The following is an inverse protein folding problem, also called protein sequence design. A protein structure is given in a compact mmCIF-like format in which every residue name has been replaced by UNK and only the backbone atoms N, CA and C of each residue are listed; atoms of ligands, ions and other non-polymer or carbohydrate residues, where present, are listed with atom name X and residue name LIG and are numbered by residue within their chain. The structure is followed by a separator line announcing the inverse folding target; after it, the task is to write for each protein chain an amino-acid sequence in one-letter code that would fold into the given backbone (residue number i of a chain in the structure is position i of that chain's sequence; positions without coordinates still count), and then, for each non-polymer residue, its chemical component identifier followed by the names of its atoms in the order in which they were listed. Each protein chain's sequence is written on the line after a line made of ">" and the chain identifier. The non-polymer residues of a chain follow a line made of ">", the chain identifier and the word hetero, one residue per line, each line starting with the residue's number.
data_IF_451382624391
#
_entry.id   IF_451382624391
#
_cell.length_a   1.000
_cell.length_b   1.000
_cell.length_c   1.000
_cell.angle_alpha   90.00
_cell.angle_beta   90.00
_cell.angle_gamma   90.00
#
_symmetry.space_group_name_H-M   'P 1'
#
loop_
_entity.id
_entity.type
_entity.pdbx_description
1 polymer ?
#
# COMPACT_ATOMS: atom_id res chain seq x y z
N UNK A 1 13.85 -7.76 7.45
CA UNK A 1 12.75 -6.92 6.45
C UNK A 1 13.42 -5.56 5.65
N UNK A 2 12.55 -5.51 5.09
CA UNK A 2 12.63 -4.12 3.88
C UNK A 2 12.96 -3.02 4.59
N UNK A 3 13.34 -2.44 5.08
CA UNK A 3 13.59 -1.24 6.01
C UNK A 3 12.97 0.15 5.31
N UNK A 4 13.03 0.18 3.69
CA UNK A 4 13.09 1.38 3.06
C UNK A 4 11.36 1.40 2.57
N UNK A 5 10.66 0.07 3.31
CA UNK A 5 9.31 0.50 3.68
C UNK A 5 8.94 1.51 4.70
N UNK A 6 8.64 2.40 5.04
CA UNK A 6 7.96 3.17 6.30
C UNK A 6 6.53 2.32 6.55
N UNK A 7 6.43 1.66 7.89
CA UNK A 7 5.89 1.29 8.57
C UNK A 7 4.70 2.09 9.34
N UNK A 8 3.96 2.68 8.66
CA UNK A 8 2.77 3.68 8.87
C UNK A 8 1.84 2.89 9.84
N UNK A 9 1.28 1.59 9.49
CA UNK A 9 0.89 0.94 10.21
C UNK A 9 0.69 0.89 12.03
N UNK A 10 1.73 0.82 12.16
CA UNK A 10 2.23 0.99 13.67
C UNK A 10 1.88 2.51 14.08
N UNK A 11 1.78 3.55 13.35
CA UNK A 11 1.08 4.65 14.21
C UNK A 11 0.17 4.38 15.09
N UNK A 12 0.03 5.07 16.59
CA UNK A 12 -1.19 4.74 17.08
C UNK A 12 -2.76 5.33 16.64
N UNK A 13 -3.71 5.40 17.46
CA UNK A 13 -4.82 6.14 17.44
C UNK A 13 -4.82 7.52 17.68
N UNK A 14 -5.45 8.32 16.47
CA UNK A 14 -6.18 9.48 16.83
C UNK A 14 -4.15 10.04 16.53
N UNK A 15 -3.39 9.70 15.46
CA UNK A 15 -2.49 10.26 15.07
C UNK A 15 -2.05 10.69 13.81
N UNK A 16 -1.54 11.65 12.93
CA UNK A 16 -0.95 12.06 12.04
C UNK A 16 0.20 11.72 11.37
N UNK A 17 0.64 11.17 10.57
CA UNK A 17 1.78 11.27 9.83
C UNK A 17 1.78 12.06 8.54
N UNK A 18 2.37 13.00 8.60
CA UNK A 18 2.94 13.37 7.49
C UNK A 18 4.21 13.07 6.53
N UNK A 19 3.30 13.21 5.27
CA UNK A 19 4.18 12.56 3.89
C UNK A 19 4.52 13.43 2.70
N UNK A 20 5.33 14.08 2.26
CA UNK A 20 5.71 14.77 1.30
C UNK A 20 6.07 13.18 0.28
N UNK A 21 4.84 13.18 -0.96
CA UNK A 21 5.00 12.14 -1.65
C UNK A 21 6.12 12.85 -2.96
N UNK A 22 6.68 11.74 -4.13
CA UNK A 22 7.63 12.34 -4.94
C UNK A 22 7.36 11.61 -6.42
N UNK A 23 7.29 12.48 -7.54
CA UNK A 23 7.05 11.57 -8.79
C UNK A 23 8.03 10.21 -9.00
N UNK A 24 7.10 9.20 -9.94
CA UNK A 24 8.00 8.22 -10.23
C UNK A 24 9.44 8.44 -10.50
N UNK A 25 10.29 7.98 -10.25
CA UNK A 25 11.18 8.17 -10.88
C UNK A 25 11.32 7.45 -12.72
N UNK A 26 10.52 6.66 -12.89
CA UNK A 26 10.05 6.39 -14.47
C UNK A 26 9.43 7.78 -14.75
N UNK A 27 10.03 8.20 -15.78
CA UNK A 27 9.58 9.21 -16.10
C UNK A 27 7.91 8.80 -17.12
N UNK A 28 8.27 7.71 -17.50
CA UNK A 28 6.79 7.06 -18.89
C UNK A 28 5.82 6.94 -17.71
N UNK A 29 5.58 7.11 -16.40
CA UNK A 29 4.62 7.01 -15.80
C UNK A 29 3.97 8.32 -15.29
N UNK A 30 2.55 8.81 -15.74
CA UNK A 30 2.51 9.90 -15.45
C UNK A 30 1.50 9.75 -14.21
N UNK A 31 1.51 8.66 -13.25
CA UNK A 31 0.86 9.05 -11.93
C UNK A 31 2.41 8.88 -10.94
N UNK A 32 1.97 9.47 -9.30
CA UNK A 32 3.28 9.36 -8.97
C UNK A 32 2.84 8.06 -7.75
N UNK A 33 2.38 6.98 -8.61
CA UNK A 33 2.30 5.69 -7.43
C UNK A 33 2.54 4.55 -8.51
N UNK A 34 2.86 3.16 -8.34
CA UNK A 34 2.62 2.29 -9.09
C UNK A 34 1.42 1.16 -8.28
N UNK A 35 0.37 0.26 -9.26
CA UNK A 35 -0.02 -0.69 -8.75
C UNK A 35 0.53 -1.86 -8.85
N UNK A 36 0.30 -2.70 -7.96
CA UNK A 36 1.11 -3.81 -7.57
C UNK A 36 0.26 -4.81 -7.31
N UNK A 37 0.11 -6.16 -8.36
CA UNK A 37 -0.55 -7.24 -7.76
C UNK A 37 0.26 -8.35 -7.19
N UNK A 38 -0.68 -9.07 -6.24
CA UNK A 38 -0.09 -10.07 -5.66
C UNK A 38 -0.93 -11.09 -4.93
N UNK A 39 -0.25 -12.63 -4.39
CA UNK A 39 -1.03 -13.42 -4.08
C UNK A 39 -0.39 -13.54 -2.66
N UNK A 40 -1.24 -13.99 -1.58
CA UNK A 40 -0.60 -14.60 -0.63
C UNK A 40 -0.86 -16.25 -0.31
N UNK A 41 0.35 -16.80 -0.32
CA UNK A 41 0.09 -18.16 -0.61
C UNK A 41 0.12 -18.64 1.35
N UNK A 42 -0.56 -19.37 1.78
CA UNK A 42 -0.39 -19.99 3.27
C UNK A 42 -0.07 -21.76 3.17
N UNK A 43 0.95 -22.09 3.56
CA UNK A 43 0.82 -23.87 3.78
C UNK A 43 1.66 -23.88 4.97
N UNK A 44 1.79 -25.36 5.08
CA UNK A 44 2.25 -25.62 6.75
C UNK A 44 3.88 -25.42 6.06
N UNK A 45 4.94 -25.17 6.66
CA UNK A 45 6.32 -25.45 6.97
C UNK A 45 6.90 -26.55 5.72
N UNK A 46 8.28 -26.73 5.48
CA UNK A 46 8.88 -27.49 4.75
C UNK A 46 9.06 -29.19 5.62
N UNK A 47 8.64 -29.95 4.94
CA UNK A 47 8.64 -31.38 5.64
C UNK A 47 10.56 -31.48 6.67
N UNK A 48 9.84 -31.51 7.57
CA UNK A 48 11.09 -31.40 8.56
C UNK A 48 11.98 -30.53 9.10
N UNK A 49 10.91 -29.35 8.69
CA UNK A 49 11.39 -27.91 9.97
C UNK A 49 9.95 -27.91 9.92
N UNK A 50 9.49 -26.55 11.10
CA UNK A 50 8.61 -26.27 12.00
C UNK A 50 7.28 -26.37 10.86
N UNK A 51 6.21 -27.35 11.36
CA UNK A 51 4.93 -27.64 11.73
C UNK A 51 3.46 -26.33 11.39
N UNK A 52 4.33 -25.15 11.75
CA UNK A 52 3.43 -23.72 11.79
C UNK A 52 3.31 -23.15 10.29
N UNK A 53 2.19 -22.69 10.12
CA UNK A 53 1.60 -22.44 9.12
C UNK A 53 2.56 -20.74 8.33
N UNK A 54 3.20 -21.16 7.33
CA UNK A 54 3.96 -19.87 6.40
C UNK A 54 2.98 -18.96 5.13
N UNK A 55 2.90 -17.87 5.87
CA UNK A 55 2.36 -16.78 4.62
C UNK A 55 3.82 -16.18 4.23
N UNK A 56 3.30 -16.26 2.68
CA UNK A 56 4.31 -15.89 1.59
C UNK A 56 3.43 -15.04 0.46
N UNK A 57 4.02 -13.89 0.56
CA UNK A 57 3.40 -12.81 -0.55
C UNK A 57 4.46 -13.11 -2.06
N UNK A 58 3.17 -13.60 -3.33
CA UNK A 58 4.38 -13.73 -4.70
C UNK A 58 3.22 -12.66 -5.65
N UNK A 59 4.31 -11.79 -6.32
CA UNK A 59 4.13 -11.21 -7.42
C UNK A 59 3.15 -12.00 -7.99
N UNK A 60 1.63 -11.51 -8.70
CA UNK A 60 0.57 -11.77 -9.52
C UNK A 60 1.53 -11.37 -10.95
N UNK A 61 1.60 -13.08 -12.02
CA UNK A 61 2.23 -12.27 -13.16
C UNK A 61 1.02 -11.88 -14.26
N UNK A 62 -0.34 -11.94 -13.60
CA UNK A 62 -1.48 -10.54 -14.29
C UNK A 62 -0.28 -9.19 -14.33
N UNK A 63 0.17 -8.83 -13.24
CA UNK A 63 1.11 -7.73 -13.67
C UNK A 63 2.06 -7.24 -14.55
N UNK A 64 2.36 -8.25 -14.79
CA UNK A 64 3.39 -8.68 -16.33
C UNK A 64 2.40 -8.84 -17.48
N UNK A 65 1.67 -8.89 -17.61
CA UNK A 65 0.47 -9.24 -19.22
C UNK A 65 0.94 -10.48 -19.21
N UNK A 66 1.17 -11.69 -18.37
CA UNK A 66 1.11 -12.63 -18.44
C UNK A 66 0.07 -13.52 -17.06
N UNK A 67 -0.18 -14.85 -17.70
CA UNK A 67 -1.59 -15.78 -17.42
C UNK A 67 -0.85 -16.20 -15.89
N UNK A 68 -1.19 -15.97 -14.79
CA UNK A 68 -0.92 -16.67 -13.60
C UNK A 68 -1.41 -17.87 -13.48
N UNK A 69 -0.66 -18.64 -12.59
CA UNK A 69 -0.99 -20.03 -13.14
C UNK A 69 -1.80 -20.55 -11.54
N UNK A 70 -1.33 -19.71 -10.31
CA UNK A 70 -2.75 -19.88 -9.41
C UNK A 70 -4.13 -19.50 -9.77
N UNK A 71 -4.60 -18.35 -10.21
CA UNK A 71 -5.70 -17.39 -10.99
C UNK A 71 -5.95 -18.71 -11.86
N UNK A 72 -4.72 -19.22 -12.75
CA UNK A 72 -5.57 -20.12 -13.63
C UNK A 72 -6.48 -21.60 -13.34
N UNK A 73 -5.74 -21.57 -12.27
CA UNK A 73 -6.19 -22.94 -10.95
C UNK A 73 -7.27 -22.46 -10.43
N UNK A 74 -7.34 -20.95 -9.81
CA UNK A 74 -8.80 -21.25 -8.81
C UNK A 74 -9.46 -20.61 -9.41
N UNK A 75 -9.45 -20.16 -10.76
CA UNK A 75 -10.54 -19.28 -11.50
C UNK A 75 -12.01 -19.96 -11.41
N UNK A 76 -11.59 -21.11 -11.45
CA UNK A 76 -13.13 -22.38 -11.35
C UNK A 76 -14.07 -22.65 -10.30
N UNK A 77 -13.15 -22.40 -9.52
CA UNK A 77 -13.64 -22.34 -7.80
C UNK A 77 -14.52 -21.58 -7.61
N UNK A 78 -14.40 -20.50 -8.28
CA UNK A 78 -15.73 -19.28 -8.13
C UNK A 78 -17.45 -19.69 -8.30
N UNK A 79 -17.06 -21.00 -8.75
CA UNK A 79 -18.71 -21.27 -9.12
C UNK A 79 -18.73 -22.38 -8.15
N UNK A 80 -18.45 -22.46 -7.58
CA UNK A 80 -18.48 -23.92 -6.30
C UNK A 80 -18.96 -23.13 -5.14
N UNK A 81 -19.58 -23.22 -4.52
CA UNK A 81 -20.15 -22.27 -3.12
C UNK A 81 -19.23 -22.98 -1.84
N UNK A 82 -18.89 -24.21 -2.04
CA UNK A 82 -17.82 -25.19 -1.23
C UNK A 82 -16.36 -24.43 -1.29
N UNK A 83 -16.02 -23.88 -2.24
CA UNK A 83 -14.65 -23.43 -2.53
C UNK A 83 -14.83 -22.06 -3.04
N UNK A 84 -15.52 -21.00 -3.04
CA UNK A 84 -15.71 -19.77 -3.08
C UNK A 84 -14.85 -18.91 -2.02
N UNK A 85 -14.60 -19.72 -0.80
CA UNK A 85 -13.87 -19.02 0.65
C UNK A 85 -12.78 -19.18 -0.17
N UNK A 86 -12.20 -20.31 -0.25
CA UNK A 86 -10.64 -20.92 -0.67
C UNK A 86 -10.75 -19.95 -1.96
N UNK A 87 -10.89 -20.19 -2.79
CA UNK A 87 -10.41 -18.89 -4.33
C UNK A 87 -10.47 -17.18 -3.93
N UNK A 88 -11.20 -17.21 -3.01
CA UNK A 88 -10.72 -15.87 -2.47
C UNK A 88 -9.74 -15.39 -1.92
N UNK A 89 -9.22 -16.54 -0.80
CA UNK A 89 -7.85 -16.43 -0.11
C UNK A 89 -6.52 -16.48 -0.92
N UNK A 90 -6.93 -17.10 -2.37
CA UNK A 90 -5.78 -17.38 -3.46
C UNK A 90 -6.18 -16.49 -4.47
N UNK A 91 -6.97 -15.44 -4.35
CA UNK A 91 -7.07 -14.11 -5.00
C UNK A 91 -6.37 -13.27 -4.93
N UNK A 92 -5.89 -12.71 -6.28
CA UNK A 92 -4.88 -11.44 -6.28
C UNK A 92 -5.51 -10.36 -5.16
N UNK A 93 -4.35 -9.78 -5.10
CA UNK A 93 -4.62 -8.56 -4.12
C UNK A 93 -3.92 -7.32 -5.10
N UNK A 94 -4.37 -5.95 -4.72
CA UNK A 94 -3.71 -4.90 -5.08
C UNK A 94 -3.44 -4.15 -4.17
N UNK A 95 -1.92 -3.77 -4.29
CA UNK A 95 -1.23 -2.31 -3.60
C UNK A 95 -0.99 -1.38 -4.43
N UNK A 96 -0.87 -0.08 -3.73
CA UNK A 96 -0.25 0.53 -4.73
C UNK A 96 1.27 1.06 -4.29
N UNK A 97 2.07 1.32 -4.60
CA UNK A 97 3.20 1.84 -3.98
C UNK A 97 3.44 2.96 -4.48
N UNK A 98 3.83 4.03 -3.33
CA UNK A 98 4.54 5.61 -3.44
C UNK A 98 5.96 5.51 -3.23
N UNK A 99 6.43 6.74 -3.33
CA UNK A 99 8.03 7.25 -2.76
C UNK A 99 7.59 8.54 -2.11
N UNK A 100 8.16 8.73 -1.08
CA UNK A 100 8.32 10.01 -0.54
C UNK A 100 9.57 10.29 0.64
N UNK A 101 9.42 11.69 1.25
CA UNK A 101 9.95 11.73 2.85
C UNK A 101 8.59 11.62 3.99
N UNK A 102 8.83 10.89 5.04
CA UNK A 102 8.46 11.20 6.21
C UNK A 102 9.00 12.64 6.86
N UNK A 103 7.76 13.33 6.59
CA UNK A 103 8.23 14.81 7.44
C UNK A 103 8.15 14.67 8.76
N UNK A 104 6.60 14.19 9.10
CA UNK A 104 6.51 13.99 10.84
C UNK A 104 5.62 12.60 10.78
N UNK A 105 6.59 11.71 11.96
CA UNK A 105 6.21 10.75 12.31
C UNK A 105 5.93 10.74 14.02
N UNK A 106 4.72 9.92 13.72
CA UNK A 106 3.96 10.26 15.29
C UNK A 106 4.65 9.17 16.06
N UNK A 107 5.64 8.01 15.57
CA UNK A 107 6.81 7.25 16.62
C UNK A 107 7.63 7.28 16.05
N UNK A 108 8.96 6.43 16.70
CA UNK A 108 10.50 6.07 16.41
C UNK A 108 10.33 5.12 15.66
N UNK A 109 11.00 4.58 14.79
CA UNK A 109 11.28 3.36 14.16
C UNK A 109 12.47 2.79 14.64
N UNK A 110 12.22 1.65 15.08
CA UNK A 110 13.96 0.95 16.05
C UNK A 110 14.83 1.44 14.71
N UNK A 111 14.72 1.20 13.09
CA UNK A 111 15.78 0.99 12.48
C UNK A 111 15.30 1.85 11.13
N UNK A 112 16.05 3.21 11.49
CA UNK A 112 15.66 4.12 10.17
C UNK A 112 16.85 3.94 8.98
N UNK A 113 16.49 4.19 7.80
CA UNK A 113 17.48 3.72 6.63
C UNK A 113 18.15 4.92 6.66
N UNK A 114 19.02 5.11 5.88
CA UNK A 114 20.10 6.12 5.90
C UNK A 114 19.45 6.76 4.63
N UNK A 115 18.85 6.41 3.66
CA UNK A 115 18.45 6.97 2.66
C UNK A 115 16.87 7.85 3.26
N UNK A 116 16.72 8.89 2.77
CA UNK A 116 15.52 9.44 3.61
C UNK A 116 14.38 9.02 2.77
N UNK A 117 14.35 8.90 1.31
CA UNK A 117 13.39 9.03 0.64
C UNK A 117 13.06 7.03 0.64
N UNK A 118 11.29 6.90 1.25
CA UNK A 118 10.80 5.98 1.84
C UNK A 118 9.91 5.44 0.72
N UNK A 119 9.17 4.04 0.95
CA UNK A 119 8.32 3.42 0.46
C UNK A 119 7.14 3.41 0.97
N UNK A 120 6.34 3.42 0.78
CA UNK A 120 4.72 3.66 1.18
C UNK A 120 3.60 2.32 0.54
N UNK A 121 3.49 1.49 0.86
CA UNK A 121 2.51 0.33 0.02
C UNK A 121 1.11 0.55 0.82
N UNK A 122 0.75 1.32 0.02
CA UNK A 122 -0.87 1.39 0.91
C UNK A 122 -1.94 0.42 0.41
N UNK A 123 -3.20 -0.24 0.89
CA UNK A 123 -4.06 -0.80 0.52
C UNK A 123 -5.06 -0.12 -0.35
N UNK A 124 -5.89 -0.35 -1.32
CA UNK A 124 -6.91 0.21 -2.27
C UNK A 124 -7.65 0.89 -1.29
N UNK A 125 -8.23 0.63 -0.15
CA UNK A 125 -9.32 1.41 1.23
C UNK A 125 -8.42 2.63 1.35
N UNK A 126 -6.99 3.27 1.37
CA UNK A 126 -6.13 4.28 1.55
C UNK A 126 -6.18 4.56 0.45
N UNK A 127 -5.59 4.18 -0.85
CA UNK A 127 -5.51 4.26 -2.27
C UNK A 127 -6.92 5.43 -2.26
N UNK A 128 -8.02 5.24 -2.32
CA UNK A 128 -9.22 5.77 -2.89
C UNK A 128 -9.52 6.98 -2.48
N UNK A 129 -8.77 7.01 -0.94
CA UNK A 129 -9.31 8.68 -0.23
C UNK A 129 -7.71 9.31 -0.73
N UNK A 130 -6.62 8.62 -0.98
CA UNK A 130 -5.54 9.77 -1.74
C UNK A 130 -6.23 10.24 -2.87
N UNK A 131 -6.44 9.13 -3.61
CA UNK A 131 -7.39 9.42 -4.97
C UNK A 131 -8.91 10.40 -5.12
N UNK A 132 -9.44 10.04 -4.13
CA UNK A 132 -10.58 11.58 -3.87
C UNK A 132 -10.04 13.02 -3.36
N UNK A 133 -9.22 12.66 -2.17
CA UNK A 133 -8.00 14.39 -2.16
C UNK A 133 -7.58 14.66 -3.63
N UNK A 134 -6.96 14.26 -4.15
CA UNK A 134 -6.58 14.84 -5.22
C UNK A 134 -7.53 15.09 -6.59
N UNK A 135 -8.86 14.47 -6.62
CA UNK A 135 -9.69 14.98 -7.35
C UNK A 135 -10.71 16.04 -7.20
N UNK A 136 -11.11 16.23 -5.81
CA UNK A 136 -11.90 17.21 -4.98
C UNK A 136 -11.27 18.80 -4.71
N UNK A 137 -9.41 18.33 -4.80
CA UNK A 137 -8.70 19.70 -4.87
C UNK A 137 -8.80 20.14 -6.12
N UNK A 138 -9.05 21.67 -6.05
CA UNK A 138 -8.76 22.99 -7.32
C UNK A 138 -6.89 22.91 -7.51
N UNK A 139 -6.04 21.84 -7.73
CA UNK A 139 -4.92 21.75 -7.58
C UNK A 139 -4.21 22.28 -9.16
N UNK A 140 -4.12 24.10 -8.95
CA UNK A 140 -3.20 24.61 -10.14
C UNK A 140 -2.50 23.82 -10.39
N UNK A 141 -1.55 23.29 -9.14
CA UNK A 141 -0.15 22.56 -9.32
C UNK A 141 0.07 20.93 -8.80
N UNK A 142 1.15 20.28 -9.34
CA UNK A 142 0.95 18.97 -9.43
C UNK A 142 1.71 18.96 -7.42
N UNK A 143 0.64 18.21 -6.60
CA UNK A 143 1.43 17.90 -5.33
C UNK A 143 2.67 17.03 -4.97
N UNK A 144 3.42 16.55 -6.00
CA UNK A 144 4.50 15.96 -5.26
C UNK A 144 5.81 16.83 -6.31
N UNK A 145 5.24 17.81 -6.90
CA UNK A 145 6.31 18.85 -7.40
C UNK A 145 7.38 19.04 -6.09
N UNK A 146 8.66 18.84 -6.64
CA UNK A 146 10.09 19.42 -5.55
C UNK A 146 9.65 21.13 -4.91
N UNK A 147 8.79 22.00 -5.77
CA UNK A 147 8.71 23.08 -5.17
C UNK A 147 7.48 23.53 -5.45
N UNK A 148 6.79 24.12 -4.20
CA UNK A 148 5.38 23.80 -4.41
C UNK A 148 3.95 22.81 -4.29
N UNK A 149 4.62 21.80 -4.15
CA UNK A 149 4.19 20.53 -3.72
C UNK A 149 3.20 20.95 -2.75
N UNK A 150 2.46 20.08 -2.24
CA UNK A 150 1.54 19.45 -0.59
C UNK A 150 2.21 18.72 -0.24
N UNK A 151 2.20 18.57 1.31
CA UNK A 151 2.29 17.67 2.23
C UNK A 151 1.03 16.74 2.12
N UNK A 152 0.80 15.53 2.50
CA UNK A 152 0.02 14.65 2.60
C UNK A 152 -0.31 14.42 4.47
N UNK A 153 -1.27 14.39 4.98
CA UNK A 153 -1.41 13.91 6.11
C UNK A 153 -2.16 12.71 6.26
N UNK A 154 -1.61 11.36 6.69
CA UNK A 154 -2.38 10.64 6.73
C UNK A 154 -2.72 10.22 7.91
N UNK A 155 -3.65 10.24 8.56
CA UNK A 155 -4.64 10.36 9.90
C UNK A 155 -4.95 9.02 10.21
N UNK A 156 -4.83 8.38 11.47
CA UNK A 156 -5.30 7.05 11.64
C UNK A 156 -6.71 7.20 12.60
N UNK A 157 -7.27 6.75 12.62
CA UNK A 157 -8.40 6.84 13.72
C UNK A 157 -9.12 5.22 13.80
N UNK A 158 -9.72 5.22 14.40
CA UNK A 158 -10.43 4.04 14.88
C UNK A 158 -12.15 4.01 14.49
N UNK A 159 -12.55 2.57 13.26
CA UNK A 159 -13.78 2.22 13.34
C UNK A 159 -14.60 1.06 13.70
N UNK A 160 -14.88 0.92 15.15
CA UNK A 160 -15.12 -0.45 15.52
C UNK A 160 -13.82 -0.72 16.44
N UNK A 161 -13.14 -2.22 15.49
CA UNK A 161 -12.12 -2.81 15.44
C UNK A 161 -11.24 -2.52 14.56
N UNK A 162 -11.34 -1.68 13.60
CA UNK A 162 -10.48 -1.71 12.36
C UNK A 162 -10.00 0.37 12.39
N UNK A 163 -8.85 -0.12 11.77
CA UNK A 163 -8.04 0.91 11.59
C UNK A 163 -8.99 1.87 10.37
N UNK A 164 -9.03 3.21 10.74
CA UNK A 164 -9.76 4.11 9.58
C UNK A 164 -8.93 4.89 9.27
N UNK A 165 -8.38 5.38 7.77
CA UNK A 165 -7.82 6.68 7.20
C UNK A 165 -8.57 7.90 6.46
N UNK A 166 -10.10 7.61 7.09
CA UNK A 166 -10.79 8.26 6.36
C UNK A 166 -10.63 9.87 5.94
N UNK A 167 -10.59 10.16 7.47
CA UNK A 167 -10.07 11.80 8.11
C UNK A 167 -8.60 12.48 7.15
N UNK A 168 -7.48 11.64 6.35
CA UNK A 168 -6.67 12.01 5.91
C UNK A 168 -6.89 13.21 4.62
N UNK A 169 -5.81 13.59 4.50
CA UNK A 169 -6.43 14.77 3.21
C UNK A 169 -4.74 15.62 2.92
N UNK A 170 -4.93 16.35 1.82
CA UNK A 170 -3.92 17.06 1.30
C UNK A 170 -3.80 18.49 2.59
N UNK A 171 -2.29 18.71 2.88
CA UNK A 171 -1.91 20.23 3.40
C UNK A 171 -2.30 21.31 2.26
N UNK A 172 -3.62 22.20 3.16
CA UNK A 172 -3.79 23.31 2.75
C UNK A 172 -2.69 24.33 2.04
N UNK A 173 -1.47 24.37 2.65
CA UNK A 173 -0.29 25.03 2.20
C UNK A 173 0.33 24.38 1.44
N UNK A 174 1.20 24.92 0.16
CA UNK A 174 1.95 24.74 -0.89
C UNK A 174 3.19 24.85 0.37
N UNK A 175 4.12 23.75 0.33
CA UNK A 175 5.76 23.67 1.12
C UNK A 175 6.41 23.47 0.23
#
# INVERSE_FOLDING_TARGET
>A
GDNSFFPFFNSPENTTTTIRFLPDGDTTNDFFWVEKLHINLTFNGIKGQSNDPVTVRVPCMEMYGKPDPILSQTRSWWKDPALEETARKYWKKKSYLFQGFVIDSPFTEENTPENPIRRFSISPGIFDKVRAAIIDMDFEDNPTDYVGGRNFRLKVTKKGTFRNYDTSSWSPKVE
#
